data_IF_353803155175
#
_entry.id   IF_353803155175
#
_cell.length_a   1.000
_cell.length_b   1.000
_cell.length_c   1.000
_cell.angle_alpha   90.00
_cell.angle_beta   90.00
_cell.angle_gamma   90.00
#
_symmetry.space_group_name_H-M   'P 1'
#
loop_
_entity.id
_entity.type
_entity.pdbx_description
1 polymer ?
#
# COMPACT_ATOMS: atom_id res chain seq x y z
N UNK A 1 -11.50 2.69 9.22
CA UNK A 1 -10.49 3.81 9.18
C UNK A 1 -9.44 4.20 8.57
N UNK A 2 -8.83 5.42 8.56
CA UNK A 2 -7.61 5.22 7.79
C UNK A 2 -6.47 5.62 8.66
N UNK A 3 -5.52 5.13 9.07
CA UNK A 3 -4.48 5.18 10.15
C UNK A 3 -3.71 5.95 9.70
N UNK A 4 -2.56 7.00 10.64
CA UNK A 4 -1.54 8.15 9.97
C UNK A 4 -0.39 7.30 9.58
N UNK A 5 0.28 7.67 8.95
CA UNK A 5 1.65 7.39 8.21
C UNK A 5 2.87 7.73 8.50
N UNK A 6 2.82 8.75 10.32
CA UNK A 6 3.57 9.40 10.59
C UNK A 6 4.46 8.15 11.70
N UNK A 7 6.13 8.21 11.61
CA UNK A 7 7.12 7.44 12.13
C UNK A 7 6.07 5.42 11.63
N UNK A 8 6.10 5.41 10.44
CA UNK A 8 5.30 4.40 9.65
C UNK A 8 6.47 2.88 9.38
N UNK A 9 7.74 3.51 9.48
CA UNK A 9 8.60 2.69 9.44
C UNK A 9 9.16 1.68 10.70
N UNK A 10 8.63 2.11 11.77
CA UNK A 10 8.75 1.27 12.94
C UNK A 10 7.59 0.93 13.27
N UNK A 11 6.34 1.07 12.89
CA UNK A 11 5.24 0.43 13.68
C UNK A 11 5.03 -0.51 12.89
N UNK A 12 5.53 -1.62 12.48
CA UNK A 12 5.30 -2.99 11.69
C UNK A 12 4.55 -3.93 12.90
N UNK A 13 4.10 -5.21 12.45
CA UNK A 13 3.54 -5.23 11.11
C UNK A 13 2.37 -4.44 10.50
N UNK A 14 1.92 -4.29 9.68
CA UNK A 14 1.03 -3.41 8.86
C UNK A 14 0.01 -4.09 8.48
N UNK A 15 -0.76 -3.33 7.84
CA UNK A 15 -1.97 -3.33 7.61
C UNK A 15 -3.10 -3.82 9.04
N UNK A 16 -4.49 -3.89 9.20
CA UNK A 16 -5.51 -3.93 9.79
C UNK A 16 -5.34 -5.17 10.75
N UNK A 17 -4.77 -6.26 10.08
CA UNK A 17 -4.91 -7.62 10.02
C UNK A 17 -3.39 -8.01 10.52
N UNK A 18 -2.18 -7.36 10.41
CA UNK A 18 -1.11 -7.40 10.50
C UNK A 18 -0.27 -8.36 9.23
N UNK A 19 -0.79 -8.67 8.29
CA UNK A 19 -0.75 -9.52 7.53
C UNK A 19 1.05 -9.04 6.30
N UNK A 20 1.24 -8.12 6.96
CA UNK A 20 3.03 -7.57 6.19
C UNK A 20 3.95 -6.92 7.12
N UNK A 21 5.46 -7.79 6.49
CA UNK A 21 6.28 -7.33 8.04
C UNK A 21 6.98 -5.96 7.45
N UNK A 22 6.78 -5.72 5.84
CA UNK A 22 7.16 -4.77 5.18
C UNK A 22 6.68 -3.77 4.34
N UNK A 23 6.86 -2.35 4.23
CA UNK A 23 6.32 -1.51 3.24
C UNK A 23 6.28 -2.00 2.09
N UNK A 24 7.67 -2.55 1.52
CA UNK A 24 7.50 -3.02 0.55
C UNK A 24 6.28 -4.34 0.14
N UNK A 25 6.30 -5.02 0.59
CA UNK A 25 4.67 -5.73 0.95
C UNK A 25 3.21 -5.20 0.59
N UNK A 26 3.16 -3.65 1.66
CA UNK A 26 2.33 -2.71 1.50
C UNK A 26 2.08 -2.46 0.05
N UNK A 27 3.49 -1.60 -0.55
CA UNK A 27 3.57 -1.02 -1.77
C UNK A 27 2.68 -1.80 -2.57
N UNK A 28 3.09 -3.22 -2.56
CA UNK A 28 3.09 -4.08 -3.78
C UNK A 28 1.86 -4.77 -4.09
N UNK A 29 1.29 -4.94 -2.43
CA UNK A 29 -0.47 -5.08 -2.45
C UNK A 29 -1.22 -4.06 -3.41
N UNK A 30 -1.07 -2.76 -3.07
CA UNK A 30 -1.50 -1.86 -4.24
C UNK A 30 -1.02 -1.74 -5.32
N UNK A 31 -0.04 -2.32 -5.42
CA UNK A 31 0.66 -2.38 -6.97
C UNK A 31 -0.01 -2.74 -7.55
N UNK A 32 -0.26 -4.68 -7.52
CA UNK A 32 -0.64 -5.51 -8.03
C UNK A 32 -1.27 -6.23 -6.84
N UNK A 33 -2.81 -6.61 -7.45
CA UNK A 33 -3.74 -7.51 -7.03
C UNK A 33 -4.82 -6.68 -6.29
N UNK A 34 -5.34 -5.65 -6.83
CA UNK A 34 -6.70 -5.11 -6.71
C UNK A 34 -7.88 -6.00 -6.77
N UNK A 35 -8.29 -6.88 -6.00
CA UNK A 35 -9.26 -7.52 -6.55
C UNK A 35 -10.11 -6.92 -5.61
N UNK A 36 -11.17 -6.69 -7.40
CA UNK A 36 -12.81 -5.73 -6.95
C UNK A 36 -13.77 -6.91 -6.28
N UNK A 37 -14.14 -6.26 -5.08
CA UNK A 37 -14.92 -7.06 -4.39
C UNK A 37 -15.80 -6.38 -3.56
N UNK A 38 -17.00 -6.54 -3.36
CA UNK A 38 -18.24 -5.28 -2.41
C UNK A 38 -17.66 -4.27 -1.29
N UNK A 39 -16.88 -4.83 -0.68
CA UNK A 39 -16.06 -4.20 0.02
C UNK A 39 -14.66 -3.23 -0.21
N UNK A 40 -14.82 -2.85 -1.49
CA UNK A 40 -13.86 -1.97 -1.81
C UNK A 40 -13.71 -0.64 -1.89
N UNK A 41 -12.28 -0.09 -1.31
CA UNK A 41 -13.05 1.56 -1.33
C UNK A 41 -13.63 2.15 -2.50
N UNK A 42 -14.48 2.73 -2.86
CA UNK A 42 -14.38 3.25 -4.61
C UNK A 42 -13.62 4.10 -4.94
N UNK A 43 -12.24 4.71 -3.61
CA UNK A 43 -11.14 5.24 -4.94
C UNK A 43 -10.17 4.50 -5.63
N UNK A 44 -10.55 3.24 -4.96
CA UNK A 44 -9.60 1.74 -5.58
C UNK A 44 -10.62 2.03 -6.72
N UNK A 45 -11.53 1.98 -6.95
CA UNK A 45 -12.18 1.51 -8.19
C UNK A 45 -12.05 2.72 -9.41
N UNK A 46 -11.06 3.38 -8.94
CA UNK A 46 -11.18 4.42 -10.01
C UNK A 46 -9.80 4.04 -10.56
N UNK A 47 -9.25 3.28 -10.21
CA UNK A 47 -7.79 2.71 -10.74
C UNK A 47 -8.12 1.46 -11.94
N UNK A 48 -7.18 1.36 -12.50
CA UNK A 48 -7.32 -0.09 -13.21
C UNK A 48 -7.60 -1.56 -12.11
N UNK A 49 -8.17 -2.47 -13.25
CA UNK A 49 -8.47 -3.70 -12.22
C UNK A 49 -7.23 -4.49 -12.09
N UNK A 50 -6.09 -4.10 -12.34
CA UNK A 50 -4.38 -4.56 -12.08
C UNK A 50 -4.46 -3.92 -10.53
N UNK A 51 -4.07 -2.57 -10.13
CA UNK A 51 -3.47 -2.20 -9.31
C UNK A 51 -2.94 -0.66 -9.83
N UNK A 52 -1.95 0.12 -9.25
CA UNK A 52 -1.67 1.65 -9.32
C UNK A 52 -0.50 1.11 -10.81
N UNK A 53 0.28 0.04 -11.09
CA UNK A 53 0.81 -0.13 -12.30
C UNK A 53 1.94 1.19 -12.03
N UNK A 54 2.55 1.07 -10.85
CA UNK A 54 3.86 1.70 -10.66
C UNK A 54 5.06 0.63 -10.90
N UNK A 55 5.92 1.77 -11.56
CA UNK A 55 7.50 1.32 -12.10
C UNK A 55 8.17 0.98 -10.43
N UNK A 56 9.16 -0.24 -11.22
CA UNK A 56 9.98 -0.43 -10.24
C UNK A 56 10.84 0.49 -9.02
N UNK A 57 11.28 1.48 -9.87
CA UNK A 57 11.73 2.89 -9.67
C UNK A 57 10.49 4.02 -8.41
N UNK A 58 9.20 3.79 -9.27
CA UNK A 58 8.78 4.56 -8.34
C UNK A 58 7.79 3.83 -7.28
N UNK A 59 8.06 2.49 -7.09
CA UNK A 59 7.49 1.85 -5.82
C UNK A 59 8.90 2.37 -4.73
N UNK A 60 9.87 2.15 -5.05
CA UNK A 60 10.83 2.31 -4.23
C UNK A 60 11.40 3.60 -3.58
N UNK A 61 10.61 4.53 -4.36
CA UNK A 61 10.85 6.26 -4.18
C UNK A 61 9.32 6.04 -3.46
N UNK A 62 8.09 5.64 -3.45
CA UNK A 62 7.47 5.28 -2.51
C UNK A 62 8.00 5.08 -0.95
N UNK A 63 8.65 4.30 -0.84
CA UNK A 63 9.02 2.84 -0.13
C UNK A 63 9.65 4.16 0.99
N UNK A 64 11.19 4.68 0.26
CA UNK A 64 12.08 5.78 0.79
C UNK A 64 11.32 7.09 0.86
N UNK A 65 10.41 7.63 0.76
CA UNK A 65 9.22 8.61 0.87
C UNK A 65 8.99 8.18 2.36
N UNK A 66 8.19 7.33 2.34
CA UNK A 66 7.59 6.84 3.51
C UNK A 66 8.70 6.47 4.81
N UNK A 67 9.66 5.92 4.47
CA UNK A 67 11.07 6.07 5.78
C UNK A 67 11.01 7.10 6.09
N UNK A 68 10.53 8.50 5.58
CA UNK A 68 11.31 9.67 6.06
C UNK A 68 10.24 10.22 7.15
N UNK A 69 9.07 9.30 6.98
CA UNK A 69 7.98 10.01 8.01
C UNK A 69 7.92 9.38 9.27
#
# INVERSE_FOLDING_TARGET
>A
MTPSLRNIAVTGPYMHDGRFDTLEEVVAHYNEGLIRHENLDPNLLKHPPGGLGLSSNDQEALVAFLKTL
#
